data_IF_690416593429
#
_entry.id   IF_690416593429
#
_cell.length_a   1.000
_cell.length_b   1.000
_cell.length_c   1.000
_cell.angle_alpha   90.00
_cell.angle_beta   90.00
_cell.angle_gamma   90.00
#
_symmetry.space_group_name_H-M   'P 1'
#
loop_
_entity.id
_entity.type
_entity.pdbx_description
1 polymer ?
#
# COMPACT_ATOMS: atom_id res chain seq x y z
N UNK A 1 13.49 -32.78 -60.17
CA UNK A 1 13.49 -32.17 -58.31
C UNK A 1 13.62 -30.71 -58.89
N UNK A 2 12.23 -30.40 -58.16
CA UNK A 2 11.79 -28.79 -58.14
C UNK A 2 12.54 -27.94 -57.40
N UNK A 3 13.02 -26.48 -57.36
CA UNK A 3 13.37 -25.50 -56.68
C UNK A 3 12.46 -24.11 -57.28
N UNK A 4 11.69 -23.47 -56.80
CA UNK A 4 10.84 -22.28 -56.88
C UNK A 4 10.93 -21.31 -56.72
N UNK A 5 11.10 -20.25 -57.78
CA UNK A 5 11.35 -18.75 -57.70
C UNK A 5 9.78 -18.39 -56.83
N UNK A 6 10.32 -17.47 -55.97
CA UNK A 6 8.86 -17.00 -55.77
C UNK A 6 9.36 -15.50 -55.21
N UNK A 7 8.63 -14.11 -55.44
CA UNK A 7 8.83 -13.04 -55.09
C UNK A 7 7.43 -12.74 -54.67
N UNK A 8 7.56 -12.58 -52.60
CA UNK A 8 7.02 -12.16 -51.79
C UNK A 8 6.87 -10.39 -51.64
N UNK A 9 6.05 -9.72 -52.11
CA UNK A 9 5.20 -8.49 -52.45
C UNK A 9 4.74 -8.21 -50.61
N UNK A 10 5.25 -7.23 -50.13
CA UNK A 10 4.43 -6.34 -49.24
C UNK A 10 3.15 -6.97 -48.60
N UNK A 11 2.99 -6.86 -47.10
CA UNK A 11 1.89 -7.25 -46.74
C UNK A 11 1.17 -5.78 -46.77
N UNK A 12 0.10 -5.81 -47.21
CA UNK A 12 -1.49 -4.87 -47.60
C UNK A 12 -1.76 -4.09 -45.94
N UNK A 13 -1.75 -2.92 -46.40
CA UNK A 13 -2.98 -2.26 -45.26
C UNK A 13 -3.91 -3.29 -44.73
N UNK A 14 -3.43 -2.90 -43.16
CA UNK A 14 -4.37 -2.97 -41.90
C UNK A 14 -5.20 -2.38 -41.68
N UNK A 15 -6.15 -1.98 -43.06
CA UNK A 15 -7.39 -0.83 -42.77
C UNK A 15 -8.45 -2.20 -42.62
N UNK A 16 -8.83 -2.22 -41.33
CA UNK A 16 -10.28 -2.32 -40.22
C UNK A 16 -10.02 -2.67 -39.13
N UNK A 17 -9.50 -1.41 -38.11
CA UNK A 17 -9.94 -2.32 -36.65
C UNK A 17 -9.95 -1.03 -36.27
N UNK A 18 -10.68 -0.17 -36.91
CA UNK A 18 -11.62 1.41 -36.30
C UNK A 18 -13.08 1.43 -36.49
N UNK A 19 -13.26 0.33 -35.19
CA UNK A 19 -15.03 -0.42 -35.10
C UNK A 19 -15.08 -0.52 -33.39
N UNK A 20 -15.78 0.63 -33.22
CA UNK A 20 -16.49 0.56 -31.90
C UNK A 20 -15.72 -0.35 -30.68
N UNK A 21 -14.61 -0.16 -30.32
CA UNK A 21 -15.02 0.09 -28.74
C UNK A 21 -15.84 0.65 -27.82
N UNK A 22 -17.25 0.88 -28.80
CA UNK A 22 -18.13 1.50 -27.35
C UNK A 22 -18.54 1.19 -26.13
N UNK A 23 -18.53 2.16 -24.80
CA UNK A 23 -17.71 1.98 -23.87
C UNK A 23 -18.94 1.44 -23.04
N UNK A 24 -18.11 -0.18 -22.49
CA UNK A 24 -18.85 -0.74 -21.68
C UNK A 24 -18.77 -0.91 -20.52
N UNK A 25 -18.17 0.47 -19.69
CA UNK A 25 -17.67 1.44 -18.71
C UNK A 25 -19.03 2.16 -18.36
N UNK A 26 -19.97 2.41 -18.78
CA UNK A 26 -20.80 3.08 -18.93
C UNK A 26 -22.15 2.05 -17.99
N UNK A 27 -22.10 1.10 -17.97
CA UNK A 27 -23.08 -0.36 -17.83
C UNK A 27 -22.44 -1.40 -16.49
N UNK A 28 -21.12 -1.21 -16.28
CA UNK A 28 -20.38 -1.87 -15.15
C UNK A 28 -20.86 -1.03 -13.87
N UNK A 29 -21.35 -2.33 -13.63
CA UNK A 29 -22.19 -2.81 -12.27
C UNK A 29 -20.95 -2.66 -11.53
N UNK A 30 -20.80 -1.62 -10.44
CA UNK A 30 -19.59 -1.31 -9.70
C UNK A 30 -19.93 -2.35 -8.33
N UNK A 31 -20.14 -3.96 -8.51
CA UNK A 31 -19.85 -4.55 -7.17
C UNK A 31 -19.75 -4.06 -5.84
N UNK A 32 -19.24 -3.74 -4.63
CA UNK A 32 -18.55 -3.02 -3.70
C UNK A 32 -17.91 -4.36 -3.75
N UNK A 33 -16.67 -4.80 -3.90
CA UNK A 33 -16.14 -5.76 -3.01
C UNK A 33 -16.76 -6.34 -1.19
N UNK A 34 -17.07 -7.55 -1.13
CA UNK A 34 -17.49 -7.62 -0.01
C UNK A 34 -16.71 -6.94 1.00
N UNK A 35 -17.45 -6.26 2.24
CA UNK A 35 -16.86 -5.73 2.98
C UNK A 35 -15.85 -6.77 3.96
N UNK A 36 -15.22 -6.59 4.33
CA UNK A 36 -14.46 -7.77 4.90
C UNK A 36 -15.49 -7.85 6.06
N UNK A 37 -15.81 -9.09 6.09
CA UNK A 37 -16.41 -9.75 7.69
C UNK A 37 -15.51 -9.35 8.50
N UNK A 38 -16.05 -8.23 9.90
CA UNK A 38 -15.24 -8.41 10.59
C UNK A 38 -15.33 -9.14 11.44
N UNK A 39 -14.52 -9.78 11.63
CA UNK A 39 -14.00 -10.60 12.22
C UNK A 39 -13.93 -10.10 13.73
N UNK A 40 -14.23 -10.60 14.72
CA UNK A 40 -13.91 -10.48 16.04
C UNK A 40 -13.18 -10.90 16.31
N UNK A 41 -12.06 -10.65 15.63
CA UNK A 41 -10.24 -10.75 15.83
C UNK A 41 -9.85 -10.30 16.73
N UNK A 42 -9.18 -10.41 18.03
CA UNK A 42 -9.11 -9.85 19.43
C UNK A 42 -7.03 -9.54 18.36
N UNK A 43 -6.87 -9.60 17.20
CA UNK A 43 -5.73 -9.11 16.96
C UNK A 43 -5.54 -8.28 15.82
N UNK A 44 -7.05 -7.56 15.32
CA UNK A 44 -7.26 -6.41 14.63
C UNK A 44 -7.22 -5.32 15.01
N UNK A 45 -6.22 -4.19 14.72
CA UNK A 45 -5.61 -3.15 15.01
C UNK A 45 -6.83 -2.02 14.35
N UNK A 46 -7.54 -1.08 15.19
CA UNK A 46 -8.86 -0.75 14.56
C UNK A 46 -7.97 0.68 13.94
N UNK A 47 -8.16 0.95 12.71
CA UNK A 47 -7.56 1.90 12.35
C UNK A 47 -8.59 3.55 11.68
N UNK A 48 -8.99 4.30 12.57
CA UNK A 48 -10.03 4.68 12.04
C UNK A 48 -9.70 5.88 10.64
N UNK A 49 -10.88 6.42 9.91
CA UNK A 49 -10.62 7.09 8.86
C UNK A 49 -9.85 8.53 8.31
N UNK A 50 -9.42 9.17 10.25
CA UNK A 50 -9.34 10.12 10.24
C UNK A 50 -7.21 9.78 10.09
N UNK A 51 -7.19 8.43 10.63
CA UNK A 51 -5.67 8.28 11.12
C UNK A 51 -5.63 8.20 9.77
N UNK A 52 -6.55 7.19 8.92
CA UNK A 52 -5.94 6.55 7.26
C UNK A 52 -5.49 8.00 6.85
N UNK A 53 -6.23 9.03 6.43
CA UNK A 53 -6.20 9.97 5.85
C UNK A 53 -4.86 10.98 6.21
N UNK A 54 -4.79 10.67 7.73
CA UNK A 54 -3.58 11.51 8.73
C UNK A 54 -2.23 11.00 7.41
N UNK A 55 -1.82 9.57 7.49
CA UNK A 55 -1.14 8.94 7.15
C UNK A 55 -0.84 8.55 5.50
N UNK A 56 -1.97 9.48 4.79
CA UNK A 56 -1.95 9.28 3.25
C UNK A 56 -0.68 9.81 2.82
N UNK A 57 -0.19 10.96 3.29
CA UNK A 57 1.36 11.63 2.75
C UNK A 57 2.02 11.05 2.39
N UNK A 58 2.58 10.13 4.02
CA UNK A 58 3.55 9.66 4.43
C UNK A 58 3.61 8.23 4.37
N UNK A 59 3.36 7.12 3.60
CA UNK A 59 3.50 6.08 4.25
C UNK A 59 3.46 5.08 5.85
N UNK A 60 5.12 5.96 6.26
CA UNK A 60 5.71 5.29 6.96
C UNK A 60 4.77 5.67 8.55
N UNK A 61 4.22 6.86 8.57
CA UNK A 61 3.37 7.40 9.70
C UNK A 61 2.44 6.05 9.68
N UNK A 62 1.34 5.39 8.98
CA UNK A 62 0.92 4.19 8.86
C UNK A 62 1.75 2.91 9.85
N UNK A 63 2.41 3.06 8.82
CA UNK A 63 3.30 1.70 9.64
C UNK A 63 4.10 1.97 11.07
N UNK A 64 4.14 3.15 11.37
CA UNK A 64 4.97 2.99 12.73
C UNK A 64 3.85 3.00 13.51
N UNK A 65 2.28 3.83 13.18
CA UNK A 65 1.35 4.08 14.07
C UNK A 65 0.67 2.23 14.67
N UNK A 66 0.63 1.57 13.21
CA UNK A 66 0.45 0.07 13.31
C UNK A 66 1.26 -0.65 14.38
N UNK A 67 2.43 -0.28 14.03
CA UNK A 67 3.48 -1.02 15.65
C UNK A 67 3.41 -0.65 16.67
N UNK A 68 3.46 0.68 16.80
CA UNK A 68 3.23 1.66 17.66
C UNK A 68 2.23 0.93 18.79
N UNK A 69 0.65 0.68 18.15
CA UNK A 69 -0.42 -0.10 18.58
C UNK A 69 0.06 -1.06 19.18
N UNK A 70 0.22 -2.47 18.19
CA UNK A 70 0.82 -3.84 18.82
C UNK A 70 1.45 -3.92 19.51
N UNK A 71 2.32 -3.19 20.00
CA UNK A 71 3.00 -2.67 21.03
C UNK A 71 3.08 -2.48 22.32
N UNK A 72 2.06 -1.23 21.85
CA UNK A 72 1.21 -1.03 23.35
C UNK A 72 -0.09 -2.24 23.66
N UNK A 73 -0.53 -2.76 22.80
CA UNK A 73 -1.62 -3.68 23.34
C UNK A 73 -0.30 -5.14 23.99
N UNK A 74 0.28 -5.31 23.40
CA UNK A 74 1.62 -6.39 23.83
C UNK A 74 1.88 -5.87 25.22
N UNK A 75 1.71 -4.35 25.65
CA UNK A 75 2.75 -4.03 26.53
C UNK A 75 4.22 -3.90 26.40
N UNK A 76 4.71 -4.17 25.22
CA UNK A 76 5.95 -3.83 24.92
C UNK A 76 6.68 -2.54 24.73
N UNK A 77 7.90 -1.82 24.85
CA UNK A 77 8.25 -0.86 25.06
C UNK A 77 7.83 -0.16 23.57
N UNK A 78 7.45 0.97 23.43
CA UNK A 78 7.71 1.55 22.64
C UNK A 78 8.44 3.14 22.02
N UNK A 79 10.01 3.08 22.64
CA UNK A 79 10.73 3.98 22.63
C UNK A 79 10.91 3.89 20.63
N UNK A 80 11.18 5.22 20.60
CA UNK A 80 11.52 5.11 18.72
C UNK A 80 13.02 3.92 18.50
N UNK A 81 13.72 3.86 19.21
CA UNK A 81 14.70 2.57 19.24
C UNK A 81 13.99 1.19 19.07
N UNK A 82 12.91 1.03 20.10
CA UNK A 82 12.23 -0.61 19.87
C UNK A 82 11.40 -0.81 18.57
N UNK A 83 10.63 0.58 18.51
CA UNK A 83 9.94 0.09 17.02
C UNK A 83 11.19 0.04 15.85
N UNK A 84 11.79 1.05 15.42
CA UNK A 84 12.93 0.76 14.38
C UNK A 84 13.53 -0.53 14.43
N UNK A 85 13.63 -1.04 15.52
CA UNK A 85 14.40 -2.32 15.75
C UNK A 85 13.68 -3.28 14.82
N UNK A 86 12.52 -3.37 15.50
CA UNK A 86 11.12 -4.20 14.84
C UNK A 86 10.99 -3.75 13.75
N UNK A 87 10.69 -2.74 12.71
CA UNK A 87 10.90 -2.51 11.84
C UNK A 87 12.03 -3.24 10.88
N UNK A 88 12.91 -2.92 11.23
CA UNK A 88 14.37 -3.17 10.87
C UNK A 88 14.27 -4.53 10.98
N UNK A 89 14.35 -5.41 11.95
CA UNK A 89 14.01 -6.63 11.74
C UNK A 89 13.04 -7.64 10.98
N UNK A 90 12.27 -6.84 10.75
CA UNK A 90 11.31 -7.49 9.32
C UNK A 90 11.78 -6.46 7.90
N UNK A 91 12.92 -6.03 7.95
CA UNK A 91 13.24 -5.81 6.44
C UNK A 91 12.41 -4.40 5.68
N UNK A 92 11.68 -3.64 6.64
CA UNK A 92 11.34 -2.59 6.41
C UNK A 92 12.18 -1.49 5.73
N UNK A 93 11.71 -1.07 4.48
CA UNK A 93 12.68 -0.19 3.59
C UNK A 93 12.06 1.49 3.56
N UNK A 94 13.24 2.31 3.74
CA UNK A 94 12.62 3.58 3.23
C UNK A 94 11.39 3.82 1.91
N UNK A 95 11.25 5.00 1.84
CA UNK A 95 10.13 5.51 1.30
C UNK A 95 10.34 5.68 -0.69
N UNK A 96 12.09 4.81 -0.36
CA UNK A 96 12.59 4.86 -2.16
C UNK A 96 12.67 3.13 -2.35
N UNK A 97 12.09 2.32 -1.14
CA UNK A 97 11.96 1.09 -1.26
C UNK A 97 13.60 0.18 -1.46
N UNK A 98 14.70 0.91 -1.51
CA UNK A 98 16.19 0.40 -1.04
C UNK A 98 16.73 0.87 -0.26
N UNK A 99 16.48 1.64 0.14
CA UNK A 99 17.43 2.00 1.65
C UNK A 99 17.09 1.47 2.86
N UNK A 100 17.73 1.14 3.91
CA UNK A 100 17.32 0.64 5.30
C UNK A 100 16.75 1.84 5.85
N UNK A 101 15.80 1.53 6.29
CA UNK A 101 14.58 2.89 7.14
C UNK A 101 15.86 3.17 8.34
N UNK A 102 15.61 4.52 8.68
CA UNK A 102 16.53 5.43 9.34
C UNK A 102 15.88 4.68 10.58
N UNK A 103 16.57 5.57 11.98
CA UNK A 103 15.84 5.76 13.09
C UNK A 103 15.30 7.56 13.25
N UNK A 104 15.80 8.27 12.79
CA UNK A 104 15.61 9.20 12.70
C UNK A 104 13.68 9.54 12.18
N UNK A 105 13.60 8.94 10.91
CA UNK A 105 12.60 9.17 10.45
C UNK A 105 11.17 8.38 10.57
N UNK A 106 11.50 7.25 12.25
CA UNK A 106 10.77 6.56 12.69
C UNK A 106 10.66 7.82 13.86
N UNK A 107 11.15 8.28 14.72
CA UNK A 107 11.60 9.45 15.71
C UNK A 107 11.04 10.36 14.97
N UNK A 108 10.86 10.72 13.54
CA UNK A 108 10.05 11.94 13.14
C UNK A 108 8.57 11.83 13.12
N UNK A 109 8.49 10.42 12.90
CA UNK A 109 6.93 9.85 12.49
C UNK A 109 6.38 9.60 13.84
N UNK A 110 7.16 9.15 14.81
CA UNK A 110 6.39 9.26 15.85
C UNK A 110 5.89 11.13 16.94
N UNK A 111 6.82 11.18 16.51
CA UNK A 111 6.22 13.17 17.03
C UNK A 111 5.39 13.83 16.28
N UNK A 112 5.63 13.47 15.03
CA UNK A 112 4.05 13.51 13.65
C UNK A 112 2.83 13.27 14.48
N UNK A 113 2.89 12.09 14.98
CA UNK A 113 1.39 10.82 15.55
C UNK A 113 1.58 11.60 16.45
N UNK A 114 2.52 11.90 17.48
CA UNK A 114 2.16 12.32 18.68
C UNK A 114 1.40 14.01 18.42
N UNK A 115 1.95 14.66 18.43
CA UNK A 115 1.33 15.73 17.81
C UNK A 115 -0.01 16.21 17.18
N UNK A 116 -0.52 15.07 16.40
CA UNK A 116 -1.87 14.99 15.61
C UNK A 116 -2.81 14.41 16.70
N UNK A 117 -2.31 13.65 18.15
CA UNK A 117 -3.33 12.75 19.00
C UNK A 117 -3.29 11.64 18.50
N UNK A 118 -2.61 11.07 17.29
CA UNK A 118 -2.66 9.70 17.31
C UNK A 118 -2.36 8.48 17.64
N UNK A 119 -1.38 8.80 18.72
CA UNK A 119 -0.89 7.90 19.91
C UNK A 119 -1.97 7.79 21.11
N UNK A 120 -2.86 8.86 20.74
CA UNK A 120 -3.56 9.17 22.07
C UNK A 120 -5.17 8.42 21.81
N UNK A 121 -5.16 7.25 22.03
CA UNK A 121 -6.23 6.73 22.30
C UNK A 121 -6.64 6.44 23.49
N UNK A 122 -7.65 7.14 23.78
CA UNK A 122 -8.69 7.17 24.71
C UNK A 122 -9.19 5.42 24.71
N UNK A 123 -7.94 4.57 25.81
CA UNK A 123 -8.68 3.08 26.09
C UNK A 123 -10.12 3.22 27.28
#
# INVERSE_FOLDING_TARGET
MHRPHHPERRPSAISSAAQAAQDDFENAVFIGADRPVVTDDANAVNLSFEELQLCGAEPLGLVVLLNWRFRTEDGLPCAPEDIWASLAERGILDADGESPLLLDDVTRALAFLDRSGALGGEL
#
